data_IF_080332222932
#
_entry.id   IF_080332222932
#
_cell.length_a   1.000
_cell.length_b   1.000
_cell.length_c   1.000
_cell.angle_alpha   90.00
_cell.angle_beta   90.00
_cell.angle_gamma   90.00
#
_symmetry.space_group_name_H-M   'P 1'
#
loop_
_entity.id
_entity.type
_entity.pdbx_description
1 polymer ?
#
# COMPACT_ATOMS: atom_id res chain seq x y z
N UNK A 1 2.91 5.68 17.07
CA UNK A 1 1.99 4.71 16.15
C UNK A 1 1.01 5.75 15.05
N UNK A 2 0.54 5.90 14.06
CA UNK A 2 -0.51 6.53 13.69
C UNK A 2 -1.78 6.79 14.04
N UNK A 3 -1.89 7.80 15.21
CA UNK A 3 -3.11 7.81 15.73
C UNK A 3 -4.66 8.28 15.34
N UNK A 4 -4.46 8.90 14.22
CA UNK A 4 -5.52 9.21 13.19
C UNK A 4 -6.37 7.94 12.85
N UNK A 5 -5.34 7.18 12.31
CA UNK A 5 -5.05 5.88 11.44
C UNK A 5 -5.59 5.26 13.03
N UNK A 6 -5.65 4.93 13.62
CA UNK A 6 -5.61 4.13 14.92
C UNK A 6 -7.26 4.59 15.42
N UNK A 7 -7.42 5.75 15.25
CA UNK A 7 -8.90 6.26 15.55
C UNK A 7 -9.76 6.50 14.67
N UNK A 8 -9.61 5.84 13.77
CA UNK A 8 -10.78 5.95 12.19
C UNK A 8 -10.71 6.95 11.41
N UNK A 9 -9.96 8.55 11.82
CA UNK A 9 -9.64 9.85 11.35
C UNK A 9 -9.46 9.72 10.16
N UNK A 10 -8.58 9.23 9.71
CA UNK A 10 -7.82 8.95 8.23
C UNK A 10 -7.79 7.35 7.63
N UNK A 11 -8.51 7.19 6.55
CA UNK A 11 -9.12 6.51 6.26
C UNK A 11 -8.46 4.81 6.11
N UNK A 12 -7.08 5.69 5.16
CA UNK A 12 -5.68 4.55 5.11
C UNK A 12 -4.19 5.24 5.26
N UNK A 13 -3.45 4.29 5.12
CA UNK A 13 -1.82 4.80 5.30
C UNK A 13 -1.71 4.75 3.68
N UNK A 14 -0.53 5.77 3.20
CA UNK A 14 -0.19 5.23 1.77
C UNK A 14 1.63 4.80 2.17
N UNK A 15 1.92 4.25 1.96
CA UNK A 15 4.07 3.50 1.74
C UNK A 15 3.92 3.06 0.56
N UNK A 16 5.48 3.39 0.85
CA UNK A 16 6.43 3.42 -0.55
C UNK A 16 7.18 2.76 0.00
N UNK A 17 8.34 1.43 -0.99
CA UNK A 17 9.42 1.23 -1.37
C UNK A 17 10.19 1.82 -1.84
N UNK A 18 11.33 2.75 -1.76
CA UNK A 18 12.32 3.62 -2.59
C UNK A 18 13.28 3.18 -3.28
N UNK A 19 13.36 3.29 -4.35
CA UNK A 19 14.64 2.94 -4.92
C UNK A 19 15.98 2.24 -4.16
N UNK A 20 15.69 3.04 -3.10
CA UNK A 20 17.34 2.60 -2.22
C UNK A 20 16.94 1.56 -1.35
N UNK A 21 15.29 1.08 -1.05
CA UNK A 21 15.08 0.04 -0.32
C UNK A 21 14.73 0.81 0.89
N UNK A 22 14.34 1.84 1.39
CA UNK A 22 13.88 2.37 2.49
C UNK A 22 12.45 2.08 2.54
N UNK A 23 11.63 2.13 3.67
CA UNK A 23 10.24 1.76 4.14
C UNK A 23 9.80 3.32 4.56
N UNK A 24 8.61 3.90 3.02
CA UNK A 24 8.10 5.39 3.33
C UNK A 24 6.51 5.33 3.81
N UNK A 25 6.12 5.48 4.92
CA UNK A 25 4.98 4.98 5.52
C UNK A 25 4.26 6.75 5.92
N UNK A 26 2.63 6.92 5.49
CA UNK A 26 2.42 7.73 6.09
C UNK A 26 0.36 7.98 6.49
N UNK A 27 -0.21 8.63 7.00
CA UNK A 27 -1.52 9.03 7.03
C UNK A 27 -1.57 9.56 5.59
N UNK A 28 -2.99 8.86 5.07
CA UNK A 28 -3.36 9.94 3.91
C UNK A 28 -3.91 11.41 4.47
N UNK A 29 -3.45 11.96 4.00
CA UNK A 29 -4.15 13.78 3.87
C UNK A 29 -4.50 14.29 2.65
N UNK A 30 -5.87 14.59 1.99
CA UNK A 30 -6.45 15.06 1.05
C UNK A 30 -6.16 14.98 -0.30
N UNK A 31 -6.07 13.29 -0.33
CA UNK A 31 -5.98 12.68 -1.36
C UNK A 31 -4.50 13.43 -2.27
N UNK A 32 -3.51 14.11 -1.41
CA UNK A 32 -2.14 13.82 -1.87
C UNK A 32 -1.52 13.03 -2.32
N UNK A 33 -1.52 11.72 -1.69
CA UNK A 33 -0.88 10.59 -2.28
C UNK A 33 0.46 10.41 -2.66
N UNK A 34 1.09 8.98 -3.06
CA UNK A 34 2.57 9.01 -2.90
C UNK A 34 3.64 10.35 -3.07
N UNK A 35 3.04 10.63 -4.00
CA UNK A 35 4.03 12.08 -4.02
C UNK A 35 4.34 13.02 -2.96
N UNK A 36 3.97 12.76 -1.71
CA UNK A 36 3.89 13.00 -0.44
C UNK A 36 4.92 12.94 0.20
N UNK A 37 4.72 11.57 0.42
CA UNK A 37 6.43 11.07 1.17
C UNK A 37 7.27 10.48 0.21
N UNK A 38 6.83 10.56 -0.65
CA UNK A 38 8.49 9.80 -1.38
C UNK A 38 9.18 11.15 -2.13
N UNK A 39 8.68 12.58 -2.13
CA UNK A 39 8.97 13.87 -2.95
C UNK A 39 9.36 13.82 -3.67
N UNK A 40 8.28 13.49 -4.48
CA UNK A 40 7.94 12.77 -6.15
C UNK A 40 9.17 12.25 -6.75
N UNK A 41 9.92 11.45 -6.01
CA UNK A 41 11.26 10.12 -6.31
C UNK A 41 11.10 9.20 -6.67
N UNK A 42 10.68 8.58 -7.90
CA UNK A 42 10.05 6.70 -7.94
C UNK A 42 10.85 6.15 -7.01
N UNK A 43 9.69 4.88 -6.96
CA UNK A 43 9.54 4.15 -5.79
C UNK A 43 9.76 2.78 -6.79
N UNK A 44 9.83 1.61 -5.95
CA UNK A 44 9.80 -0.08 -6.45
C UNK A 44 8.43 -0.77 -6.32
N UNK A 45 7.82 0.00 -5.79
CA UNK A 45 6.50 -0.59 -4.89
C UNK A 45 6.07 0.19 -4.22
N UNK A 46 4.46 1.05 -3.98
CA UNK A 46 3.79 1.40 -3.27
C UNK A 46 2.76 1.09 -3.24
N UNK A 47 1.56 1.26 -2.21
CA UNK A 47 0.15 1.10 -1.66
C UNK A 47 -0.03 1.66 -1.19
N UNK A 48 -1.34 0.97 -0.30
CA UNK A 48 -2.32 1.29 0.88
C UNK A 48 -2.14 0.51 1.74
N UNK A 49 -2.11 0.78 3.08
CA UNK A 49 -2.63 0.10 4.33
C UNK A 49 -4.00 0.60 4.37
N UNK A 50 -4.90 -0.70 5.19
CA UNK A 50 -6.22 -0.42 5.41
C UNK A 50 -6.78 -1.25 6.48
N UNK A 51 -7.91 -0.52 7.46
CA UNK A 51 -8.41 -1.18 8.36
C UNK A 51 -8.93 -2.53 8.00
N UNK A 52 -8.82 -4.07 8.54
CA UNK A 52 -10.02 -5.09 8.45
C UNK A 52 -10.85 -4.94 9.11
N UNK A 53 -11.77 -5.63 8.60
CA UNK A 53 -13.04 -6.04 9.74
C UNK A 53 -12.58 -7.11 11.12
N UNK A 54 -11.76 -7.70 10.91
CA UNK A 54 -10.55 -8.78 11.87
C UNK A 54 -10.00 -7.99 12.31
N UNK A 55 -9.83 -7.98 14.20
CA UNK A 55 -9.34 -6.96 15.20
C UNK A 55 -8.30 -7.91 14.81
N UNK A 56 -7.03 -6.73 14.83
CA UNK A 56 -5.75 -7.15 14.74
C UNK A 56 -5.07 -7.59 13.71
N UNK A 57 -5.94 -7.24 12.57
CA UNK A 57 -5.58 -7.46 10.77
C UNK A 57 -5.43 -6.29 10.38
N UNK A 58 -4.73 -5.69 9.70
CA UNK A 58 -4.73 -5.00 8.49
C UNK A 58 -4.63 -5.33 6.82
N UNK A 59 -5.43 -5.33 6.01
CA UNK A 59 -5.18 -4.76 4.76
C UNK A 59 -4.02 -4.27 4.11
N UNK A 60 -3.31 -5.04 3.26
CA UNK A 60 -2.41 -4.09 2.75
C UNK A 60 -2.41 -4.68 0.97
N UNK A 61 -2.37 -3.81 0.09
CA UNK A 61 -2.23 -3.89 -1.24
C UNK A 61 -1.17 -3.08 -1.67
N UNK A 62 -1.00 -3.41 -3.00
CA UNK A 62 0.07 -2.36 -4.06
C UNK A 62 -0.88 -1.57 -5.32
N UNK A 63 -1.72 -0.75 -5.02
CA UNK A 63 -2.68 -0.08 -5.73
C UNK A 63 -2.15 1.06 -5.72
N UNK A 64 -1.23 1.35 -6.31
CA UNK A 64 -0.53 2.84 -6.51
C UNK A 64 -0.62 2.71 -8.12
N UNK A 65 -1.38 3.38 -8.87
CA UNK A 65 -0.91 3.95 -10.20
C UNK A 65 -0.02 3.90 -10.80
N UNK A 66 1.10 4.90 -9.69
CA UNK A 66 2.29 5.50 -10.33
C UNK A 66 2.88 4.67 -10.29
N UNK A 67 2.94 3.81 -9.35
CA UNK A 67 4.39 3.20 -8.86
C UNK A 67 4.26 1.74 -8.96
N UNK A 68 3.09 1.31 -9.33
CA UNK A 68 3.03 -0.49 -9.33
C UNK A 68 1.64 -0.91 -10.01
N UNK A 69 1.05 -0.51 -10.66
CA UNK A 69 -0.02 -0.61 -11.61
C UNK A 69 0.39 -1.85 -12.70
N UNK A 70 1.94 -1.40 -13.44
CA UNK A 70 2.21 -2.24 -14.82
C UNK A 70 2.91 -3.47 -14.04
N UNK A 71 3.65 -3.56 -12.80
CA UNK A 71 4.43 -4.66 -12.85
C UNK A 71 4.22 -5.60 -12.76
N UNK A 72 4.32 -6.27 -13.57
CA UNK A 72 4.50 -8.16 -13.49
C UNK A 72 4.31 -8.91 -12.61
N UNK A 73 5.78 -8.59 -11.49
CA UNK A 73 6.01 -9.43 -10.43
C UNK A 73 5.40 -8.14 -8.79
N UNK A 74 4.17 -8.04 -9.24
CA UNK A 74 3.50 -6.80 -8.32
C UNK A 74 3.22 -7.66 -6.93
N UNK A 75 2.72 -8.79 -6.92
CA UNK A 75 2.63 -9.52 -5.83
C UNK A 75 3.60 -9.93 -5.32
N UNK A 76 4.65 -10.56 -5.86
CA UNK A 76 5.96 -11.18 -5.12
C UNK A 76 7.08 -10.07 -4.31
N UNK A 77 6.69 -9.00 -5.44
CA UNK A 77 6.81 -7.11 -4.26
C UNK A 77 6.19 -6.84 -3.20
N UNK A 78 4.79 -7.01 -2.87
CA UNK A 78 3.87 -6.78 -2.18
C UNK A 78 4.38 -8.02 -1.11
N UNK A 79 4.52 -9.08 -1.54
CA UNK A 79 4.85 -10.39 -0.05
C UNK A 79 6.01 -9.67 0.42
N UNK A 80 7.08 -9.29 -0.43
CA UNK A 80 8.46 -8.59 0.21
C UNK A 80 8.55 -7.29 1.15
N UNK A 81 7.14 -6.64 0.58
CA UNK A 81 6.96 -5.71 1.79
C UNK A 81 6.17 -5.94 2.84
N UNK A 82 5.34 -6.76 3.00
CA UNK A 82 4.65 -7.42 4.01
C UNK A 82 5.52 -8.26 4.71
N UNK A 83 6.13 -8.67 4.56
CA UNK A 83 7.85 -9.40 5.93
C UNK A 83 8.20 -8.31 6.00
N UNK A 84 8.27 -7.22 5.67
CA UNK A 84 9.26 -5.87 5.99
C UNK A 84 8.11 -5.47 7.06
N UNK A 85 6.77 -4.95 6.96
CA UNK A 85 5.75 -4.50 7.84
C UNK A 85 5.51 -5.22 9.02
N UNK A 86 5.79 -6.68 8.88
CA UNK A 86 5.69 -7.73 10.46
C UNK A 86 6.57 -7.47 11.14
N UNK A 87 7.86 -7.05 10.64
CA UNK A 87 8.98 -6.32 11.93
C UNK A 87 9.03 -5.30 12.12
N UNK A 88 8.37 -4.64 11.45
CA UNK A 88 8.15 -3.12 12.33
C UNK A 88 6.87 -2.69 12.97
N UNK A 89 5.86 -3.85 12.90
CA UNK A 89 5.00 -3.12 13.38
C UNK A 89 4.30 -5.09 14.42
N UNK A 90 5.18 -5.29 14.97
CA UNK A 90 5.13 -6.39 16.20
C UNK A 90 3.99 -6.51 16.74
N UNK A 91 2.97 -7.25 16.47
CA UNK A 91 1.77 -7.33 17.37
C UNK A 91 0.27 -7.41 16.12
N UNK A 92 0.65 -6.53 14.93
CA UNK A 92 -0.41 -6.31 13.43
C UNK A 92 -0.48 -7.52 12.46
N UNK A 93 -1.10 -7.94 11.97
CA UNK A 93 -1.32 -8.99 11.10
C UNK A 93 -1.54 -8.08 10.34
N UNK A 94 -1.12 -8.77 8.95
CA UNK A 94 -1.19 -7.94 7.38
C UNK A 94 -1.27 -9.32 6.50
N UNK A 95 -2.61 -8.92 5.86
CA UNK A 95 -3.51 -9.64 4.63
C UNK A 95 -3.57 -9.01 3.75
N UNK A 96 -2.92 -9.62 2.50
CA UNK A 96 -2.89 -9.20 1.05
C UNK A 96 -4.25 -8.52 0.55
N UNK A 97 -4.82 -7.55 -0.36
CA UNK A 97 -6.09 -7.18 -0.56
C UNK A 97 -5.83 -6.85 -2.26
N UNK A 98 -5.83 -8.14 -2.48
CA UNK A 98 -6.08 -8.28 -3.97
C UNK A 98 -7.05 -7.30 -4.89
N UNK A 99 -7.32 -6.21 -5.35
CA UNK A 99 -8.24 -5.80 -5.98
C UNK A 99 -8.20 -6.58 -7.39
N UNK A 100 -9.25 -7.62 -7.38
CA UNK A 100 -9.35 -8.09 -9.32
C UNK A 100 -9.78 -6.71 -9.38
N UNK A 101 -9.37 -6.53 -10.84
CA UNK A 101 -9.46 -5.41 -12.04
C UNK A 101 -10.37 -6.46 -12.90
N UNK A 102 -11.98 -6.22 -13.24
CA UNK A 102 -12.39 -6.65 -14.41
C UNK A 102 -11.57 -6.42 -15.70
N UNK A 103 -11.38 -6.92 -16.29
CA UNK A 103 -11.07 -6.81 -17.40
C UNK A 103 -12.07 -6.78 -18.66
N UNK A 104 -12.15 -4.77 -18.86
CA UNK A 104 -12.59 -4.23 -19.65
C UNK A 104 -12.83 -4.91 -20.58
N UNK A 105 -13.95 -5.62 -21.20
CA UNK A 105 -14.16 -6.11 -22.82
C UNK A 105 -13.38 -5.32 -23.84
N UNK A 106 -12.40 -6.21 -24.14
CA UNK A 106 -11.79 -5.72 -25.68
C UNK A 106 -12.64 -5.34 -26.67
N UNK A 107 -12.64 -3.84 -27.28
CA UNK A 107 -14.29 -3.80 -28.22
C UNK A 107 -13.65 -4.66 -29.29
N UNK A 108 -14.40 -5.47 -29.31
CA UNK A 108 -14.51 -5.76 -31.00
C UNK A 108 -14.30 -4.48 -32.03
N UNK A 109 -13.58 -4.86 -32.60
CA UNK A 109 -12.72 -3.26 -33.90
C UNK A 109 -13.53 -4.30 -35.29
#
# INVERSE_FOLDING_TARGET
>A
MFEKFAQGAVKNLIWAISVEGDLLIAEEHDGRGHPSITGFKPARIAGEIRRSSAAGTLYVNAESGRYSRDHINRLDLLDNAITRFERYFPGQQFEKQVVEYPIAPVSAA
#
